data_IF_383367686978
#
_entry.id   IF_383367686978
#
_cell.length_a   1.000
_cell.length_b   1.000
_cell.length_c   1.000
_cell.angle_alpha   90.00
_cell.angle_beta   90.00
_cell.angle_gamma   90.00
#
_symmetry.space_group_name_H-M   'P 1'
#
loop_
_entity.id
_entity.type
_entity.pdbx_description
1 polymer ?
#
# COMPACT_ATOMS: atom_id res chain seq x y z
N UNK A 1 -42.82 29.81 -7.97
CA UNK A 1 -43.52 30.09 -7.04
C UNK A 1 -42.96 28.47 -6.17
N UNK A 2 -42.59 28.99 -5.02
CA UNK A 2 -42.65 27.59 -3.70
C UNK A 2 -41.45 26.69 -4.08
N UNK A 3 -39.91 26.95 -3.77
CA UNK A 3 -39.81 26.98 -2.05
C UNK A 3 -40.17 26.00 -1.22
N UNK A 4 -39.50 25.16 -0.74
CA UNK A 4 -39.57 24.18 0.53
C UNK A 4 -38.21 23.33 0.71
N UNK A 5 -37.38 23.72 2.13
CA UNK A 5 -36.24 23.41 2.21
C UNK A 5 -36.42 22.19 3.65
N UNK A 6 -36.72 21.03 3.93
CA UNK A 6 -36.09 20.46 5.00
C UNK A 6 -35.71 18.92 4.98
N UNK A 7 -34.68 18.30 5.05
CA UNK A 7 -34.15 17.68 6.30
C UNK A 7 -34.65 16.14 6.32
N UNK A 8 -33.94 15.10 5.66
CA UNK A 8 -33.84 13.97 6.99
C UNK A 8 -32.42 14.08 7.23
N UNK A 9 -32.17 14.46 8.45
CA UNK A 9 -31.00 13.93 9.32
C UNK A 9 -30.86 12.34 9.78
N UNK A 10 -29.84 11.94 9.85
CA UNK A 10 -29.88 10.64 10.92
C UNK A 10 -30.20 9.40 10.82
N UNK A 11 -28.99 8.97 10.33
CA UNK A 11 -28.47 7.46 10.57
C UNK A 11 -27.76 6.66 9.72
N UNK A 12 -26.55 6.68 9.93
CA UNK A 12 -25.39 6.12 9.54
C UNK A 12 -23.74 6.66 10.08
N UNK A 13 -24.38 7.35 11.10
CA UNK A 13 -22.96 6.85 12.10
C UNK A 13 -23.51 5.85 13.48
N UNK A 14 -22.29 4.98 13.11
CA UNK A 14 -22.45 3.74 14.21
C UNK A 14 -21.61 2.58 13.83
N UNK A 15 -21.37 2.59 12.36
CA UNK A 15 -20.64 0.65 11.88
C UNK A 15 -19.05 1.10 12.27
N UNK A 16 -18.29 1.78 13.14
CA UNK A 16 -16.95 1.78 13.48
C UNK A 16 -17.03 1.28 14.94
N UNK A 17 -18.25 1.57 15.96
CA UNK A 17 -18.15 0.97 17.49
C UNK A 17 -17.80 -0.34 17.97
N UNK A 18 -18.08 -1.26 16.82
CA UNK A 18 -18.34 -2.24 16.85
C UNK A 18 -16.53 -3.28 16.26
N UNK A 19 -15.26 -3.04 16.44
CA UNK A 19 -13.94 -3.44 16.64
C UNK A 19 -14.27 -4.54 17.59
N UNK A 20 -13.76 -6.09 17.03
CA UNK A 20 -13.34 -6.65 18.35
C UNK A 20 -12.10 -6.08 18.43
N UNK A 21 -11.57 -5.57 19.88
CA UNK A 21 -10.33 -6.03 20.43
C UNK A 21 -9.99 -7.17 20.60
N UNK A 22 -9.36 -7.92 19.62
CA UNK A 22 -8.74 -8.44 19.85
C UNK A 22 -7.44 -8.15 21.43
N UNK A 23 -8.02 -8.89 22.61
CA UNK A 23 -7.34 -9.55 23.47
C UNK A 23 -5.83 -10.29 23.05
N UNK A 24 -4.49 -9.25 22.96
CA UNK A 24 -3.44 -9.94 22.93
C UNK A 24 -2.89 -9.86 24.12
N UNK A 25 -3.50 -11.27 24.66
CA UNK A 25 -3.29 -11.79 26.25
C UNK A 25 -1.51 -11.79 25.84
N UNK A 26 -0.89 -11.37 26.13
CA UNK A 26 0.55 -11.50 26.79
C UNK A 26 0.61 -13.11 27.01
N UNK A 27 1.60 -14.06 26.48
CA UNK A 27 1.80 -15.07 27.15
C UNK A 27 2.45 -15.18 28.50
N UNK A 28 2.34 -15.87 29.51
CA UNK A 28 2.79 -15.35 30.77
C UNK A 28 4.35 -16.03 30.37
N UNK A 29 5.13 -15.12 31.20
CA UNK A 29 6.63 -15.60 31.34
C UNK A 29 6.75 -17.31 31.56
N UNK A 30 8.07 -18.30 31.29
CA UNK A 30 8.35 -19.14 31.18
C UNK A 30 8.86 -19.30 32.88
N UNK A 31 7.64 -20.08 33.26
CA UNK A 31 8.16 -20.70 35.07
C UNK A 31 8.70 -21.81 34.55
N UNK A 32 9.74 -22.42 35.05
CA UNK A 32 10.82 -23.47 34.76
C UNK A 32 10.12 -24.69 34.77
N UNK A 33 9.85 -25.94 33.94
CA UNK A 33 9.49 -27.34 34.28
C UNK A 33 9.64 -27.86 35.25
N UNK A 34 8.83 -28.11 36.44
CA UNK A 34 8.41 -29.67 37.29
C UNK A 34 8.16 -30.72 36.48
N UNK A 35 8.81 -31.65 36.87
CA UNK A 35 8.63 -32.90 36.47
C UNK A 35 6.90 -33.58 37.06
N UNK A 36 6.27 -34.05 36.65
CA UNK A 36 5.05 -34.54 36.38
C UNK A 36 4.68 -36.11 35.88
N UNK A 37 5.56 -37.04 36.25
CA UNK A 37 4.74 -38.78 36.28
C UNK A 37 3.93 -39.16 34.84
N UNK A 38 4.69 -39.88 34.31
CA UNK A 38 4.03 -40.53 33.02
C UNK A 38 3.08 -41.43 33.58
N UNK A 39 1.86 -41.16 33.09
CA UNK A 39 1.10 -42.51 33.00
C UNK A 39 1.22 -42.83 31.37
N UNK A 40 1.28 -44.37 31.42
CA UNK A 40 1.40 -44.84 29.88
C UNK A 40 -0.02 -44.90 29.08
N UNK A 41 -0.12 -43.99 28.21
CA UNK A 41 -1.05 -44.45 27.24
C UNK A 41 -1.02 -45.55 26.02
N UNK A 42 -1.88 -46.13 25.27
CA UNK A 42 -1.69 -47.49 24.70
C UNK A 42 -1.12 -47.22 23.60
N UNK A 43 0.17 -48.16 22.81
CA UNK A 43 0.76 -48.13 21.95
C UNK A 43 0.20 -48.04 20.96
N UNK A 44 -0.63 -47.24 19.80
CA UNK A 44 -1.08 -47.17 18.45
C UNK A 44 0.41 -48.04 17.65
N UNK A 45 0.30 -48.79 17.49
CA UNK A 45 0.94 -49.47 16.30
C UNK A 45 1.01 -49.06 14.80
N UNK A 46 1.64 -48.69 14.46
CA UNK A 46 2.07 -48.13 13.23
C UNK A 46 1.31 -48.71 11.91
N UNK A 47 0.65 -48.28 11.46
CA UNK A 47 -0.13 -48.55 9.99
C UNK A 47 -0.29 -47.09 9.70
N UNK A 48 -0.38 -47.64 7.90
CA UNK A 48 0.56 -46.20 6.92
C UNK A 48 -0.74 -45.43 6.44
N UNK A 49 -0.09 -44.19 5.82
CA UNK A 49 -0.69 -43.34 5.36
C UNK A 49 -1.53 -43.05 4.31
N UNK A 50 -2.52 -42.94 4.05
CA UNK A 50 -3.79 -42.82 3.40
C UNK A 50 -3.18 -41.65 2.11
N UNK A 51 -2.97 -42.47 0.97
CA UNK A 51 -2.20 -41.75 -0.09
C UNK A 51 -3.88 -41.13 -1.15
N UNK A 52 -4.08 -40.72 -0.70
CA UNK A 52 -5.76 -40.41 -1.34
C UNK A 52 -6.22 -38.59 -0.35
N UNK A 53 -5.81 -37.29 -0.84
CA UNK A 53 -6.08 -36.15 -0.89
C UNK A 53 -5.36 -34.84 -1.52
N UNK A 54 -4.56 -35.26 -2.72
CA UNK A 54 -3.73 -35.01 -3.43
C UNK A 54 -5.02 -35.02 -5.11
N UNK A 55 -5.91 -33.86 -4.58
CA UNK A 55 -7.06 -33.29 -5.71
C UNK A 55 -7.98 -32.76 -5.38
N UNK A 56 -7.99 -31.26 -4.64
CA UNK A 56 -8.81 -30.57 -4.87
C UNK A 56 -8.81 -29.59 -5.91
N UNK A 57 -9.13 -30.30 -7.13
CA UNK A 57 -9.63 -29.40 -8.06
C UNK A 57 -10.04 -28.37 -7.86
N UNK A 58 -9.92 -26.87 -7.83
CA UNK A 58 -10.76 -25.48 -7.86
C UNK A 58 -11.32 -25.35 -8.94
N UNK A 59 -12.37 -25.46 -8.50
CA UNK A 59 -13.70 -24.97 -9.63
C UNK A 59 -13.52 -23.49 -10.91
N UNK A 60 -13.14 -24.20 -12.42
CA UNK A 60 -13.14 -22.79 -12.99
C UNK A 60 -14.23 -21.30 -12.70
N UNK A 61 -13.26 -20.22 -11.87
CA UNK A 61 -13.56 -19.42 -11.81
C UNK A 61 -14.23 -18.80 -13.37
N UNK A 62 -15.65 -18.88 -13.83
CA UNK A 62 -15.88 -18.11 -14.85
C UNK A 62 -16.32 -16.82 -14.60
N UNK A 63 -14.97 -16.21 -13.87
CA UNK A 63 -14.79 -14.66 -13.78
C UNK A 63 -15.42 -13.68 -15.53
N UNK A 64 -16.46 -13.55 -15.29
CA UNK A 64 -16.68 -12.20 -15.97
C UNK A 64 -15.79 -11.13 -16.07
N UNK A 65 -15.00 -10.12 -16.84
CA UNK A 65 -14.02 -9.47 -16.78
C UNK A 65 -14.68 -8.10 -15.89
N UNK A 66 -13.97 -8.27 -14.82
CA UNK A 66 -14.53 -7.36 -13.67
C UNK A 66 -14.03 -5.78 -14.71
N UNK A 67 -15.36 -4.69 -14.72
CA UNK A 67 -14.49 -3.51 -15.07
C UNK A 67 -13.53 -3.32 -14.23
N UNK A 68 -12.53 -3.09 -15.14
CA UNK A 68 -11.12 -2.50 -14.29
C UNK A 68 -11.41 -1.52 -13.34
N UNK A 69 -10.97 -1.02 -12.69
CA UNK A 69 -11.23 -0.32 -11.71
C UNK A 69 -10.17 0.77 -11.57
N UNK A 70 -10.10 1.45 -13.21
CA UNK A 70 -9.09 2.14 -13.26
C UNK A 70 -9.99 3.00 -13.86
N UNK A 71 -9.83 4.57 -13.72
CA UNK A 71 -10.55 6.00 -13.91
C UNK A 71 -10.29 5.51 -15.58
N UNK A 72 -11.18 5.83 -16.73
CA UNK A 72 -10.85 5.58 -17.83
C UNK A 72 -9.74 6.59 -18.77
N UNK A 73 -9.75 7.76 -17.93
CA UNK A 73 -8.94 8.76 -18.13
C UNK A 73 -7.51 8.78 -17.61
N UNK A 74 -7.23 7.81 -17.00
CA UNK A 74 -5.80 7.70 -16.02
C UNK A 74 -5.31 7.27 -17.14
N UNK A 75 -3.73 8.08 -17.29
CA UNK A 75 -3.24 7.27 -18.57
C UNK A 75 -2.49 5.80 -17.81
N UNK A 76 -2.36 5.30 -18.58
CA UNK A 76 -1.60 3.90 -18.15
C UNK A 76 -0.63 4.07 -17.61
N UNK A 77 -0.25 3.29 -16.51
CA UNK A 77 0.66 3.20 -15.60
C UNK A 77 1.39 2.08 -16.06
N UNK A 78 2.59 2.12 -17.05
CA UNK A 78 3.16 1.14 -17.19
C UNK A 78 4.19 0.26 -15.68
N UNK A 79 3.24 -0.73 -15.55
CA UNK A 79 3.95 -1.57 -14.58
C UNK A 79 5.51 -1.76 -13.92
N UNK A 80 6.25 -1.34 -13.35
CA UNK A 80 7.86 -2.58 -13.18
C UNK A 80 7.49 -3.28 -12.96
N UNK A 81 8.05 -4.52 -13.61
CA UNK A 81 8.41 -5.95 -13.15
C UNK A 81 8.98 -5.80 -11.74
N UNK A 82 8.07 -6.63 -10.47
CA UNK A 82 9.13 -6.51 -9.22
C UNK A 82 10.23 -7.43 -9.53
N UNK A 83 11.36 -6.85 -9.07
CA UNK A 83 12.44 -7.79 -8.98
C UNK A 83 12.78 -8.67 -8.46
N UNK A 84 12.65 -10.11 -9.19
CA UNK A 84 12.71 -11.15 -8.34
C UNK A 84 13.33 -11.40 -7.07
N UNK A 85 12.59 -11.96 -6.28
CA UNK A 85 13.37 -12.37 -4.55
C UNK A 85 14.78 -12.70 -4.95
N UNK A 86 15.99 -12.57 -4.57
CA UNK A 86 17.06 -13.28 -4.41
C UNK A 86 17.32 -13.97 -3.42
N UNK A 87 17.55 -15.17 -2.82
CA UNK A 87 17.97 -15.72 -1.66
C UNK A 87 18.90 -15.13 -1.04
N UNK A 88 18.50 -14.18 -0.41
CA UNK A 88 19.36 -13.93 0.88
C UNK A 88 19.89 -14.36 2.29
N UNK A 89 20.70 -15.26 2.57
CA UNK A 89 20.94 -16.28 3.65
C UNK A 89 22.08 -15.09 4.62
N UNK A 90 22.23 -14.09 4.12
CA UNK A 90 22.93 -13.10 4.93
C UNK A 90 22.79 -11.64 5.23
N UNK A 91 22.26 -11.14 6.59
CA UNK A 91 21.59 -10.10 6.76
C UNK A 91 22.33 -8.42 6.06
N UNK A 92 23.76 -9.25 6.02
CA UNK A 92 24.68 -8.16 5.43
C UNK A 92 24.18 -7.69 3.96
N UNK A 93 24.06 -8.94 3.53
CA UNK A 93 23.72 -8.89 2.04
C UNK A 93 22.40 -8.27 1.51
N UNK A 94 21.56 -8.39 2.71
CA UNK A 94 20.20 -7.76 2.44
C UNK A 94 20.04 -6.57 2.86
N UNK A 95 21.23 -5.97 3.59
CA UNK A 95 20.90 -4.31 3.48
C UNK A 95 21.50 -3.87 2.51
N UNK A 96 23.15 -4.47 2.11
CA UNK A 96 23.20 -3.91 1.02
C UNK A 96 22.58 -4.26 -0.29
N UNK A 97 21.60 -4.97 -0.36
CA UNK A 97 20.87 -5.30 -1.87
C UNK A 97 19.70 -4.22 -1.68
N UNK A 98 19.00 -4.06 -0.53
CA UNK A 98 18.34 -2.63 0.00
C UNK A 98 18.21 -1.68 -0.62
N UNK A 99 19.46 -1.40 0.15
CA UNK A 99 20.50 -0.03 -0.03
C UNK A 99 20.54 0.45 -1.82
N UNK A 100 20.84 -0.74 -2.62
CA UNK A 100 21.06 -0.12 -3.95
C UNK A 100 19.48 -0.54 -4.54
N UNK A 101 18.81 -0.77 -4.45
CA UNK A 101 17.26 -1.45 -4.73
C UNK A 101 16.91 0.46 -4.67
N UNK A 102 16.81 1.11 -3.34
CA UNK A 102 16.61 2.20 -2.71
C UNK A 102 16.84 3.12 -3.40
N UNK A 103 18.37 3.19 -3.47
CA UNK A 103 19.26 4.40 -4.48
C UNK A 103 18.39 4.33 -6.15
N UNK A 104 18.35 2.93 -6.44
CA UNK A 104 17.56 2.57 -7.93
C UNK A 104 16.27 3.59 -7.85
N UNK A 105 15.63 3.34 -7.24
CA UNK A 105 13.85 3.86 -7.12
C UNK A 105 13.82 5.40 -6.98
N UNK A 106 15.25 5.68 -5.99
CA UNK A 106 15.21 6.96 -6.00
C UNK A 106 15.59 7.80 -7.57
N UNK A 107 16.40 7.21 -8.52
CA UNK A 107 16.68 8.02 -9.60
C UNK A 107 15.91 8.17 -10.53
N UNK A 108 15.02 6.49 -10.42
CA UNK A 108 13.74 6.80 -11.31
C UNK A 108 12.49 7.35 -10.63
N UNK A 109 12.71 7.91 -9.90
CA UNK A 109 11.56 9.38 -9.31
C UNK A 109 12.18 10.30 -9.78
N UNK A 110 13.56 10.16 -9.68
CA UNK A 110 14.15 11.78 -10.38
C UNK A 110 14.25 12.06 -11.79
N UNK A 111 14.37 11.21 -12.17
CA UNK A 111 14.22 10.96 -14.10
C UNK A 111 12.57 11.41 -14.21
N UNK A 112 11.40 10.46 -13.87
CA UNK A 112 10.49 11.15 -13.91
C UNK A 112 9.53 12.18 -13.48
N UNK A 113 9.92 12.51 -12.59
CA UNK A 113 9.60 14.10 -11.53
C UNK A 113 10.13 14.89 -12.48
N UNK A 114 11.53 15.30 -13.13
CA UNK A 114 11.96 16.48 -13.63
C UNK A 114 11.12 16.75 -15.20
N UNK A 115 10.25 16.28 -16.19
CA UNK A 115 9.68 16.47 -16.71
C UNK A 115 7.94 16.51 -16.72
N UNK A 116 7.52 16.19 -15.29
CA UNK A 116 5.91 16.47 -14.67
C UNK A 116 6.38 17.69 -13.90
N UNK A 117 7.10 18.33 -13.67
CA UNK A 117 7.35 19.58 -13.18
C UNK A 117 7.12 20.62 -13.67
N UNK A 118 8.25 20.45 -15.47
CA UNK A 118 7.52 21.22 -16.16
C UNK A 118 6.47 21.25 -17.11
N UNK A 119 5.60 20.03 -17.18
CA UNK A 119 4.34 19.64 -17.49
C UNK A 119 3.21 20.82 -16.37
N UNK A 120 3.09 20.47 -15.33
CA UNK A 120 2.79 21.19 -14.78
C UNK A 120 2.86 22.55 -14.57
N UNK A 121 3.86 22.84 -14.53
CA UNK A 121 4.10 24.37 -14.82
C UNK A 121 3.63 25.11 -16.08
N UNK A 122 3.64 24.51 -16.77
CA UNK A 122 3.16 24.37 -18.12
C UNK A 122 1.35 24.98 -18.54
N UNK A 123 1.05 23.47 -17.18
CA UNK A 123 -0.44 23.25 -17.23
C UNK A 123 -1.32 24.34 -16.48
N UNK A 124 -0.32 24.89 -15.36
CA UNK A 124 -0.78 25.94 -14.40
C UNK A 124 -0.52 27.70 -15.31
N UNK A 125 0.07 27.36 -16.28
CA UNK A 125 0.68 28.82 -17.02
C UNK A 125 -0.48 28.70 -18.44
N UNK A 126 -1.60 27.70 -18.35
CA UNK A 126 -2.73 27.96 -19.38
C UNK A 126 -3.25 27.77 -18.35
N UNK A 127 -3.49 27.47 -17.40
CA UNK A 127 -4.92 27.42 -16.65
C UNK A 127 -4.87 29.10 -16.37
N UNK A 128 -4.01 29.57 -16.18
CA UNK A 128 -4.29 30.91 -15.38
C UNK A 128 -4.46 31.58 -16.61
N UNK A 129 -3.99 31.74 -18.12
CA UNK A 129 -4.66 32.29 -19.17
C UNK A 129 -6.04 31.71 -19.49
N UNK A 130 -6.29 30.44 -19.67
CA UNK A 130 -7.90 30.22 -19.42
C UNK A 130 -9.20 30.19 -18.16
N UNK A 131 -8.70 31.55 -16.96
CA UNK A 131 -9.54 31.49 -16.58
C UNK A 131 -9.96 30.37 -15.04
N UNK A 132 -9.17 29.17 -15.15
CA UNK A 132 -9.48 28.60 -14.36
C UNK A 132 -9.44 28.98 -12.98
N UNK A 133 -10.10 28.78 -11.34
CA UNK A 133 -10.67 28.75 -10.47
C UNK A 133 -9.40 29.30 -9.83
N UNK A 134 -8.97 29.86 -8.82
CA UNK A 134 -8.14 30.47 -7.54
C UNK A 134 -7.54 28.94 -7.19
N UNK A 135 -8.91 28.75 -6.65
CA UNK A 135 -9.12 27.34 -6.01
C UNK A 135 -8.06 26.21 -6.83
N UNK A 136 -8.43 26.44 -7.73
CA UNK A 136 -7.54 25.14 -8.88
C UNK A 136 -6.47 25.32 -9.35
N UNK A 137 -6.19 26.49 -9.08
CA UNK A 137 -4.61 27.03 -9.55
C UNK A 137 -4.03 26.63 -8.17
N UNK A 138 -4.03 27.30 -7.06
CA UNK A 138 -3.46 26.86 -5.95
C UNK A 138 -3.05 25.24 -5.42
N UNK A 139 -4.46 24.80 -6.04
CA UNK A 139 -3.92 22.99 -5.86
C UNK A 139 -3.07 22.55 -6.54
N UNK A 140 -2.60 23.35 -7.71
CA UNK A 140 -1.65 22.82 -8.91
C UNK A 140 -0.04 23.30 -8.49
N UNK A 141 -0.41 24.49 -8.17
CA UNK A 141 0.97 25.06 -7.36
C UNK A 141 1.11 24.43 -5.84
N UNK A 142 0.46 23.77 -5.35
CA UNK A 142 0.78 23.27 -3.78
C UNK A 142 1.79 21.77 -4.79
N UNK A 143 1.10 21.53 -5.38
CA UNK A 143 1.24 20.06 -6.17
C UNK A 143 2.82 20.27 -6.70
N UNK A 144 2.67 21.54 -6.92
CA UNK A 144 4.35 21.54 -8.03
C UNK A 144 5.76 21.69 -6.89
N UNK A 145 5.13 23.04 -6.11
CA UNK A 145 6.04 22.86 -5.08
C UNK A 145 6.50 21.41 -4.09
N UNK A 146 5.20 20.86 -3.97
CA UNK A 146 5.90 19.57 -3.27
C UNK A 146 6.54 18.40 -4.19
N UNK A 147 6.55 18.55 -5.20
CA UNK A 147 7.15 18.03 -6.51
C UNK A 147 8.49 18.49 -6.51
N UNK A 148 8.93 19.79 -6.42
CA UNK A 148 10.07 20.18 -6.60
C UNK A 148 10.69 20.29 -5.48
N UNK A 149 10.04 19.83 -4.27
CA UNK A 149 11.03 19.85 -2.76
C UNK A 149 11.34 18.88 -2.78
N UNK A 150 10.68 17.69 -3.33
CA UNK A 150 10.53 15.95 -2.95
C UNK A 150 12.21 15.94 -4.20
N UNK A 151 11.89 16.87 -5.27
CA UNK A 151 13.11 16.39 -5.58
C UNK A 151 14.51 16.46 -5.43
N UNK A 152 14.12 18.36 -4.99
CA UNK A 152 15.34 18.79 -4.63
C UNK A 152 16.06 17.83 -3.08
N UNK A 153 15.40 17.37 -2.64
CA UNK A 153 15.41 16.39 -1.26
C UNK A 153 16.73 15.09 -1.71
N UNK A 154 16.13 14.48 -2.92
CA UNK A 154 16.35 13.18 -3.63
C UNK A 154 18.15 13.67 -3.91
N UNK A 155 18.10 15.09 -4.60
CA UNK A 155 19.31 15.10 -5.26
C UNK A 155 20.24 15.63 -3.97
N UNK A 156 20.03 16.31 -2.98
CA UNK A 156 20.54 16.53 -1.80
C UNK A 156 21.03 15.12 -0.90
N UNK A 157 20.33 14.07 -1.60
CA UNK A 157 20.45 13.09 -0.46
C UNK A 157 20.06 12.82 0.73
N UNK A 158 18.85 13.90 1.08
CA UNK A 158 17.98 14.54 2.04
C UNK A 158 16.53 13.59 2.30
N UNK A 159 16.52 13.62 3.80
CA UNK A 159 14.97 13.08 3.51
C UNK A 159 13.77 13.86 2.61
N UNK A 160 12.81 12.98 1.91
CA UNK A 160 12.36 13.70 1.60
C UNK A 160 11.10 14.21 2.34
N UNK A 161 11.11 15.66 2.31
CA UNK A 161 9.59 16.63 3.07
C UNK A 161 8.02 16.03 3.05
N UNK A 162 7.62 15.19 4.40
CA UNK A 162 6.64 15.12 4.13
C UNK A 162 5.51 16.43 4.37
N UNK A 163 4.93 16.79 3.10
CA UNK A 163 3.94 18.08 2.95
C UNK A 163 2.86 17.51 3.13
N UNK A 164 2.24 18.35 4.04
CA UNK A 164 0.56 17.82 4.27
C UNK A 164 0.00 17.97 3.16
N UNK A 165 -0.50 16.89 2.18
CA UNK A 165 -1.47 16.93 0.83
C UNK A 165 -2.55 17.01 1.39
N UNK A 166 -3.66 17.97 1.42
CA UNK A 166 -5.04 18.42 1.64
C UNK A 166 -5.95 17.04 1.18
#
# INVERSE_FOLDING_TARGET
>A
MKVAIALFSLLAALGWLFWPKAQLALPPPATKPQPRVITPAPVITAAPLPKAAQKAQQPPITAKPSVPLRDPLAPGIKAHQPVAPQPLGDPEQYLEAENARHQALLADFAKAARPKIAELERLIAKGRAEGISAGQLAKGERKLAALKAALAAVEAKAPIPRLALP
#
